data_IF_141702804269
#
_entry.id   IF_141702804269
#
_cell.length_a   1.000
_cell.length_b   1.000
_cell.length_c   1.000
_cell.angle_alpha   90.00
_cell.angle_beta   90.00
_cell.angle_gamma   90.00
#
_symmetry.space_group_name_H-M   'P 1'
#
loop_
_entity.id
_entity.type
_entity.pdbx_description
1 polymer ?
#
# COMPACT_ATOMS: atom_id res chain seq x y z
N UNK A 1 -1.30 -6.59 4.31
CA UNK A 1 -1.44 -8.10 5.16
C UNK A 1 -0.65 -8.97 5.53
N UNK A 2 0.79 -8.92 4.89
CA UNK A 2 1.70 -9.99 5.38
C UNK A 2 2.37 -9.75 6.63
N UNK A 3 2.69 -7.95 7.08
CA UNK A 3 2.97 -7.70 8.70
C UNK A 3 2.19 -7.76 9.44
N UNK A 4 0.58 -7.61 9.14
CA UNK A 4 -0.53 -7.92 9.79
C UNK A 4 -0.52 -9.41 10.58
N UNK A 5 0.04 -10.74 10.23
CA UNK A 5 0.12 -11.81 9.86
C UNK A 5 1.59 -11.96 10.79
N UNK A 6 2.28 -11.28 11.26
CA UNK A 6 3.45 -11.10 11.96
C UNK A 6 4.37 -12.06 11.74
N UNK A 7 4.15 -11.97 10.24
CA UNK A 7 5.43 -12.74 9.45
C UNK A 7 7.06 -12.41 9.71
N UNK A 8 8.01 -12.71 9.89
CA UNK A 8 9.10 -12.31 9.71
C UNK A 8 9.62 -10.99 8.43
N UNK A 9 11.08 -10.74 8.19
CA UNK A 9 11.41 -10.14 6.92
C UNK A 9 11.44 -10.76 5.82
N UNK A 10 12.73 -12.14 6.39
CA UNK A 10 12.60 -13.15 5.47
C UNK A 10 11.68 -13.90 4.79
N UNK A 11 10.45 -14.34 5.50
CA UNK A 11 9.25 -14.74 5.07
C UNK A 11 8.28 -14.16 3.77
N UNK A 12 8.73 -12.62 4.18
CA UNK A 12 7.67 -11.22 3.33
C UNK A 12 8.37 -11.77 2.41
N UNK A 13 10.05 -11.27 2.24
CA UNK A 13 10.51 -11.55 1.16
C UNK A 13 10.36 -12.73 0.15
N UNK A 14 10.43 -13.97 0.98
CA UNK A 14 10.29 -15.46 -0.27
C UNK A 14 8.76 -15.46 -0.22
N UNK A 15 7.61 -14.84 0.00
CA UNK A 15 6.48 -14.56 -0.63
C UNK A 15 6.51 -13.70 -1.19
N UNK A 16 7.17 -12.42 -1.21
CA UNK A 16 7.13 -11.49 -2.69
C UNK A 16 8.38 -12.08 -3.96
N UNK A 17 8.86 -13.07 -3.59
CA UNK A 17 9.65 -13.88 -4.67
C UNK A 17 8.71 -15.03 -5.20
N UNK A 18 8.06 -14.93 -4.55
CA UNK A 18 6.98 -16.07 -5.29
C UNK A 18 6.16 -15.57 -6.38
N UNK A 19 6.05 -14.94 -6.27
CA UNK A 19 5.09 -13.76 -7.70
C UNK A 19 5.53 -13.58 -9.11
N UNK A 20 4.59 -14.52 -9.87
CA UNK A 20 5.00 -14.84 -11.31
C UNK A 20 4.47 -13.12 -12.08
N UNK A 21 5.60 -12.24 -12.28
CA UNK A 21 5.92 -10.46 -11.95
C UNK A 21 5.35 -10.76 -13.35
N UNK A 22 5.85 -11.45 -14.08
CA UNK A 22 5.33 -11.45 -15.81
C UNK A 22 3.48 -11.64 -15.84
N UNK A 23 3.51 -12.64 -14.96
CA UNK A 23 1.57 -12.48 -15.03
C UNK A 23 0.92 -11.16 -14.34
N UNK A 24 1.53 -10.45 -13.59
CA UNK A 24 0.63 -9.45 -13.06
C UNK A 24 0.79 -8.46 -14.29
N UNK A 25 1.18 -8.58 -15.25
CA UNK A 25 0.93 -7.92 -16.66
C UNK A 25 0.27 -8.67 -17.68
N UNK A 26 -0.15 -9.59 -17.14
CA UNK A 26 -0.77 -10.31 -18.05
C UNK A 26 -2.23 -9.86 -19.11
N UNK A 27 -2.02 -9.79 -20.28
CA UNK A 27 -3.06 -9.40 -21.45
C UNK A 27 -3.76 -10.50 -22.13
N UNK A 28 -3.95 -11.69 -21.47
CA UNK A 28 -4.44 -12.46 -21.72
C UNK A 28 -4.81 -14.04 -20.43
N UNK A 29 -6.00 -14.15 -20.46
CA UNK A 29 -6.67 -15.15 -19.58
C UNK A 29 -5.53 -16.48 -19.88
N UNK A 30 -4.85 -17.27 -19.52
CA UNK A 30 -3.77 -17.64 -20.17
C UNK A 30 -4.46 -18.99 -19.64
N UNK A 31 -4.91 -20.46 -20.01
CA UNK A 31 -4.42 -21.57 -20.33
C UNK A 31 -3.41 -21.59 -21.78
N UNK A 32 -2.89 -20.65 -22.03
CA UNK A 32 -2.20 -20.67 -23.17
C UNK A 32 -0.55 -20.13 -22.69
N UNK A 33 0.18 -21.10 -22.08
CA UNK A 33 1.72 -20.64 -22.35
C UNK A 33 2.37 -19.84 -23.33
N UNK A 34 2.43 -18.73 -23.74
CA UNK A 34 3.67 -17.85 -24.14
C UNK A 34 3.65 -16.52 -23.76
N UNK A 35 3.93 -16.44 -22.62
CA UNK A 35 4.47 -14.94 -22.05
C UNK A 35 5.51 -14.21 -22.63
N UNK A 36 5.80 -14.29 -23.72
CA UNK A 36 6.83 -13.62 -24.57
C UNK A 36 6.46 -13.01 -25.59
N UNK A 37 6.02 -11.56 -25.82
CA UNK A 37 6.36 -10.48 -27.16
C UNK A 37 5.20 -9.69 -27.00
N UNK A 38 5.26 -8.54 -26.36
CA UNK A 38 3.99 -7.15 -26.37
C UNK A 38 4.09 -6.33 -27.75
N UNK A 39 4.33 -7.69 -28.90
CA UNK A 39 4.47 -6.84 -29.74
C UNK A 39 3.60 -7.37 -31.28
N UNK A 40 2.70 -8.18 -30.94
CA UNK A 40 1.79 -8.91 -31.60
C UNK A 40 0.72 -7.84 -32.09
N UNK A 41 -0.02 -7.67 -33.02
CA UNK A 41 -1.12 -6.53 -33.81
C UNK A 41 -2.21 -7.25 -32.63
N UNK A 42 -2.43 -8.22 -32.64
CA UNK A 42 -3.20 -8.87 -32.02
C UNK A 42 -3.74 -8.28 -30.26
N UNK A 43 -2.18 -8.57 -29.42
CA UNK A 43 -2.29 -8.50 -28.33
C UNK A 43 -2.85 -6.98 -28.16
N UNK A 44 -1.74 -6.09 -28.95
CA UNK A 44 -2.56 -4.33 -29.27
C UNK A 44 -3.61 -4.14 -29.30
N UNK A 45 -4.92 -4.94 -30.09
CA UNK A 45 -6.06 -5.11 -29.99
C UNK A 45 -6.35 -5.78 -28.88
N UNK A 46 -5.84 -7.10 -28.16
CA UNK A 46 -7.11 -7.03 -27.21
C UNK A 46 -6.67 -6.14 -25.97
N UNK A 47 -5.74 -5.31 -25.62
CA UNK A 47 -5.24 -4.53 -24.80
C UNK A 47 -5.99 -3.15 -25.19
N UNK A 48 -6.26 -2.97 -25.98
CA UNK A 48 -7.30 -1.94 -26.26
C UNK A 48 -8.93 -2.25 -26.34
N UNK A 49 -9.21 -3.86 -26.77
CA UNK A 49 -10.62 -4.12 -26.42
C UNK A 49 -10.98 -4.08 -24.67
N UNK A 50 -10.22 -4.53 -24.05
CA UNK A 50 -10.13 -4.05 -22.59
C UNK A 50 -10.36 -2.91 -22.12
N UNK A 51 -9.03 -2.63 -22.55
CA UNK A 51 -9.31 -1.04 -21.90
C UNK A 51 -10.54 -0.24 -22.43
N UNK A 52 -11.26 -0.26 -23.18
CA UNK A 52 -12.45 0.01 -23.58
C UNK A 52 -13.52 -0.51 -22.96
N UNK A 53 -13.89 -1.58 -22.45
CA UNK A 53 -15.03 -2.67 -22.15
C UNK A 53 -14.79 -3.11 -21.17
N UNK A 54 -13.58 -3.06 -20.32
CA UNK A 54 -12.99 -3.04 -19.01
C UNK A 54 -12.34 -2.09 -18.05
N UNK A 55 -12.04 -0.81 -18.45
CA UNK A 55 -11.80 0.01 -18.37
C UNK A 55 -10.25 -0.01 -17.83
N UNK A 56 -9.52 -0.98 -18.24
CA UNK A 56 -8.22 -1.48 -17.92
C UNK A 56 -7.38 -3.08 -18.86
N UNK A 57 -6.44 -2.68 -18.97
CA UNK A 57 -5.35 -3.46 -20.06
C UNK A 57 -5.45 -4.64 -19.29
N UNK A 58 -4.93 -5.02 -18.11
CA UNK A 58 -4.05 -6.08 -16.92
C UNK A 58 -5.58 -6.38 -16.29
N UNK A 59 -4.90 -8.39 -16.22
CA UNK A 59 -6.42 -8.97 -15.92
C UNK A 59 -5.98 -8.78 -14.73
N UNK A 60 -7.50 -8.96 -13.99
CA UNK A 60 -7.02 -9.35 -12.27
C UNK A 60 -6.80 -10.64 -11.50
N UNK A 61 -7.03 -11.64 -13.11
CA UNK A 61 -7.20 -12.90 -12.16
C UNK A 61 -6.14 -13.65 -11.21
N UNK A 62 -4.58 -13.55 -11.98
CA UNK A 62 -3.80 -14.02 -11.26
C UNK A 62 -3.35 -13.24 -9.85
N UNK A 63 -3.64 -11.67 -9.88
CA UNK A 63 -3.07 -11.74 -8.43
C UNK A 63 -4.15 -11.78 -7.55
N UNK A 64 -4.96 -11.97 -7.64
CA UNK A 64 -6.56 -12.36 -7.28
C UNK A 64 -6.11 -13.77 -6.49
N UNK A 65 -6.04 -14.80 -7.27
CA UNK A 65 -5.23 -15.95 -7.25
C UNK A 65 -4.53 -15.82 -6.15
N UNK A 66 -3.12 -15.57 -6.78
CA UNK A 66 -1.65 -15.51 -5.92
C UNK A 66 -2.20 -14.98 -4.53
N UNK A 67 -2.97 -13.72 -4.15
CA UNK A 67 -2.99 -13.10 -2.84
C UNK A 67 -3.56 -13.84 -2.20
N UNK A 68 -5.34 -14.80 -2.75
CA UNK A 68 -5.88 -15.92 -2.21
C UNK A 68 -5.51 -16.90 -1.45
N UNK A 69 -4.44 -17.69 -2.42
CA UNK A 69 -3.45 -18.61 -2.02
C UNK A 69 -2.38 -18.40 -0.50
N UNK A 70 -1.57 -17.12 -1.25
CA UNK A 70 -0.56 -16.66 -0.12
C UNK A 70 -1.61 -16.87 1.16
N UNK A 71 -2.45 -15.92 1.74
CA UNK A 71 -3.32 -15.82 2.63
C UNK A 71 -4.06 -17.37 2.92
N UNK A 72 -4.33 -18.20 1.98
CA UNK A 72 -4.72 -19.67 2.41
C UNK A 72 -3.71 -20.68 3.25
N UNK A 73 -2.47 -20.34 3.11
CA UNK A 73 -1.47 -20.83 3.64
C UNK A 73 -1.06 -20.21 5.63
N UNK A 74 -1.86 -18.95 5.91
CA UNK A 74 -1.75 -18.77 6.78
C UNK A 74 -3.49 -18.59 8.04
N UNK A 75 -4.25 -19.14 6.89
CA UNK A 75 -5.83 -19.27 7.66
C UNK A 75 -6.11 -20.43 7.30
N UNK A 76 -6.95 -21.12 8.28
CA UNK A 76 -7.82 -22.02 8.32
C UNK A 76 -9.31 -22.00 7.48
N UNK A 77 -9.52 -20.96 7.36
CA UNK A 77 -10.67 -21.13 6.05
C UNK A 77 -10.15 -20.86 4.74
N UNK A 78 -9.12 -21.08 4.44
CA UNK A 78 -8.60 -21.09 3.22
C UNK A 78 -8.34 -19.37 2.41
N UNK A 79 -8.21 -19.45 1.44
CA UNK A 79 -8.06 -18.43 0.72
C UNK A 79 -9.05 -17.01 0.92
N UNK A 80 -10.22 -17.17 1.17
CA UNK A 80 -10.95 -16.34 1.18
C UNK A 80 -11.15 -15.90 2.87
N UNK A 81 -10.33 -16.21 3.70
CA UNK A 81 -10.45 -15.64 4.68
C UNK A 81 -10.62 -13.95 5.23
N UNK A 82 -11.65 -13.90 6.13
CA UNK A 82 -12.39 -12.81 6.34
C UNK A 82 -11.63 -11.89 6.78
N UNK A 83 -12.48 -10.04 7.08
CA UNK A 83 -11.13 -9.65 8.21
C UNK A 83 -11.67 -10.03 9.66
N UNK A 84 -12.86 -10.42 10.18
CA UNK A 84 -13.39 -11.44 11.35
C UNK A 84 -12.45 -12.64 11.31
N UNK A 85 -12.29 -13.39 10.68
CA UNK A 85 -10.98 -14.62 10.12
C UNK A 85 -9.60 -14.32 11.09
N UNK A 86 -9.19 -13.21 10.06
CA UNK A 86 -7.52 -12.56 10.63
C UNK A 86 -7.62 -11.87 12.01
N UNK A 87 -8.84 -11.18 12.54
CA UNK A 87 -8.97 -11.01 14.20
C UNK A 87 -8.93 -12.41 15.33
N UNK A 88 -9.66 -13.13 14.49
CA UNK A 88 -9.86 -14.34 15.32
C UNK A 88 -8.49 -15.46 15.71
N UNK A 89 -8.06 -15.23 14.36
CA UNK A 89 -6.36 -15.75 14.10
C UNK A 89 -5.49 -15.05 15.07
N UNK A 90 -5.81 -13.88 15.79
CA UNK A 90 -4.90 -12.92 16.29
C UNK A 90 -3.94 -12.22 15.93
N UNK A 91 -4.25 -12.08 14.30
CA UNK A 91 -3.65 -10.98 13.47
C UNK A 91 -3.34 -9.52 14.08
N UNK A 92 -2.80 -9.07 13.20
CA UNK A 92 -3.33 -7.37 13.79
C UNK A 92 -4.17 -6.83 12.86
N UNK A 93 -5.08 -6.31 13.63
CA UNK A 93 -6.56 -5.66 12.74
C UNK A 93 -5.82 -4.53 11.37
N UNK A 94 -6.22 -5.36 10.15
CA UNK A 94 -5.90 -4.81 9.49
C UNK A 94 -6.86 -3.90 8.96
N UNK A 95 -6.54 -2.61 8.46
CA UNK A 95 -7.11 -1.53 7.71
C UNK A 95 -7.05 -1.64 5.99
N UNK A 96 -7.75 -2.12 5.18
CA UNK A 96 -7.39 -1.79 3.81
C UNK A 96 -8.22 -0.32 3.13
N UNK A 97 -7.39 0.55 2.61
CA UNK A 97 -8.10 1.94 1.66
C UNK A 97 -8.48 1.58 0.16
N UNK A 98 -9.37 1.78 0.02
CA UNK A 98 -9.96 1.60 -1.34
C UNK A 98 -10.55 3.44 -1.62
N UNK A 99 -10.99 3.67 -3.15
CA UNK A 99 -11.28 4.39 -3.36
C UNK A 99 -12.87 3.63 -4.18
N UNK A 100 -13.77 4.05 -3.48
CA UNK A 100 -14.91 3.83 -4.52
C UNK A 100 -15.12 5.17 -5.61
N UNK A 101 -15.84 4.55 -6.62
CA UNK A 101 -15.46 5.81 -7.62
C UNK A 101 -16.70 5.99 -8.14
N UNK A 102 -17.64 4.93 -7.69
CA UNK A 102 -19.52 5.30 -8.13
C UNK A 102 -19.92 6.25 -7.36
N UNK A 103 -19.11 6.20 -5.79
CA UNK A 103 -19.66 7.42 -4.59
C UNK A 103 -18.48 8.69 -4.76
N UNK A 104 -17.31 8.47 -5.27
CA UNK A 104 -16.49 9.31 -5.53
C UNK A 104 -15.89 9.19 -3.93
N UNK A 105 -16.05 8.42 -3.00
CA UNK A 105 -15.34 8.63 -1.71
C UNK A 105 -14.55 7.23 -0.95
N UNK A 106 -13.62 7.76 -0.26
CA UNK A 106 -12.59 6.97 0.34
C UNK A 106 -13.50 5.69 1.09
N UNK A 107 -13.40 4.29 0.77
CA UNK A 107 -13.81 3.11 1.91
C UNK A 107 -12.66 2.25 2.37
N UNK A 108 -12.73 2.34 4.05
CA UNK A 108 -11.57 1.17 4.56
C UNK A 108 -12.16 0.18 4.75
N UNK A 109 -11.93 -1.50 4.25
CA UNK A 109 -12.01 -2.39 4.92
C UNK A 109 -11.39 -2.60 5.96
N UNK A 110 -12.48 -3.12 7.23
CA UNK A 110 -11.44 -3.33 8.53
C UNK A 110 -12.65 -4.60 9.14
N UNK A 111 -11.72 -5.52 10.05
CA UNK A 111 -12.65 -6.43 10.87
C UNK A 111 -13.96 -5.83 11.94
N UNK A 112 -13.80 -3.78 12.04
CA UNK A 112 -15.08 -3.45 12.31
C UNK A 112 -16.02 -2.64 11.98
N UNK A 113 -15.57 -3.01 10.60
CA UNK A 113 -16.87 -2.13 9.60
C UNK A 113 -17.49 -2.96 8.36
N UNK A 114 -16.23 -3.90 8.02
CA UNK A 114 -16.41 -4.90 7.35
C UNK A 114 -15.88 -6.58 7.67
N UNK A 115 -16.50 -7.09 8.68
CA UNK A 115 -16.21 -8.50 9.19
C UNK A 115 -16.13 -9.56 8.21
N UNK A 116 -16.96 -9.65 7.55
CA UNK A 116 -17.40 -10.79 6.63
C UNK A 116 -16.93 -10.64 5.22
N UNK A 117 -16.23 -9.51 4.61
CA UNK A 117 -15.64 -9.18 3.92
C UNK A 117 -14.17 -9.78 3.34
N UNK A 118 -13.70 -10.63 2.47
CA UNK A 118 -12.34 -11.57 2.62
C UNK A 118 -11.55 -10.21 2.10
N UNK A 119 -10.21 -10.62 2.97
CA UNK A 119 -8.99 -9.52 2.91
C UNK A 119 -8.84 -9.84 1.38
N UNK A 120 -8.61 -10.90 0.58
CA UNK A 120 -8.31 -10.93 -0.57
C UNK A 120 -9.26 -9.77 -1.30
N UNK A 121 -10.21 -9.67 -1.53
CA UNK A 121 -11.12 -9.03 -2.19
C UNK A 121 -11.12 -6.89 -1.92
N UNK A 122 -10.91 -7.05 -0.58
CA UNK A 122 -10.23 -5.66 0.08
C UNK A 122 -8.61 -5.51 -0.79
N UNK A 123 -7.72 -5.98 -0.88
CA UNK A 123 -6.39 -5.91 -1.36
C UNK A 123 -6.46 -6.45 -2.45
N UNK A 124 -7.78 -6.78 -3.57
CA UNK A 124 -7.25 -6.48 -4.99
C UNK A 124 -7.99 -5.18 -5.52
N UNK A 125 -8.85 -5.01 -4.55
CA UNK A 125 -9.65 -3.65 -4.73
C UNK A 125 -8.45 -2.22 -4.25
N UNK A 126 -7.64 -2.57 -3.29
CA UNK A 126 -6.86 -1.62 -2.97
C UNK A 126 -5.50 -1.42 -4.20
N UNK A 127 -5.50 -2.27 -4.28
CA UNK A 127 -3.85 -2.45 -5.48
C UNK A 127 -4.75 -2.05 -7.32
N UNK A 128 -5.71 -2.26 -7.38
CA UNK A 128 -6.18 -2.28 -8.58
C UNK A 128 -5.99 -0.49 -9.69
N UNK A 129 -4.95 -0.48 -9.63
CA UNK A 129 -4.42 0.84 -10.72
C UNK A 129 -5.40 1.52 -11.89
N UNK A 130 -6.61 2.71 -11.49
CA UNK A 130 -7.22 2.89 -12.87
C UNK A 130 -6.20 2.40 -14.26
N UNK A 131 -6.91 2.05 -15.28
CA UNK A 131 -6.09 1.75 -16.67
C UNK A 131 -5.53 0.73 -16.47
N UNK A 132 -4.56 0.41 -15.92
CA UNK A 132 -3.51 -0.53 -15.94
C UNK A 132 -4.50 -1.70 -15.07
N UNK A 133 -5.35 -1.67 -14.24
CA UNK A 133 -6.01 -2.97 -14.23
C UNK A 133 -7.49 -3.00 -14.43
N UNK A 134 -8.07 -3.99 -14.59
CA UNK A 134 -9.18 -3.80 -14.65
C UNK A 134 -10.35 -3.83 -13.85
N UNK A 135 -11.57 -2.76 -14.15
CA UNK A 135 -12.33 -2.20 -12.93
C UNK A 135 -13.48 -3.11 -12.38
N UNK A 136 -13.06 -3.10 -11.20
CA UNK A 136 -13.35 -3.83 -10.50
C UNK A 136 -15.56 -3.50 -9.60
N UNK A 137 -16.61 -4.22 -9.79
CA UNK A 137 -17.59 -3.91 -9.57
C UNK A 137 -17.61 -4.89 -7.88
N UNK A 138 -17.93 -3.99 -6.89
CA UNK A 138 -17.95 -5.17 -5.68
C UNK A 138 -19.61 -4.68 -4.99
N UNK A 139 -19.96 -5.71 -4.76
CA UNK A 139 -21.61 -5.43 -3.69
C UNK A 139 -21.38 -5.24 -1.99
N UNK A 140 -20.25 -5.65 -1.56
CA UNK A 140 -19.90 -5.95 -0.53
C UNK A 140 -19.98 -7.45 0.03
N UNK A 141 -19.55 -7.96 -0.53
CA UNK A 141 -19.65 -9.30 -0.72
C UNK A 141 -19.08 -10.33 -1.61
N UNK A 142 -19.09 -9.64 -2.96
CA UNK A 142 -18.79 -10.55 -4.62
C UNK A 142 -18.40 -9.70 -5.58
N UNK A 143 -17.61 -9.90 -6.15
CA UNK A 143 -17.57 -9.21 -7.44
C UNK A 143 -18.54 -9.35 -8.56
N UNK A 144 -18.66 -8.55 -9.81
CA UNK A 144 -19.01 -8.52 -10.74
C UNK A 144 -20.39 -7.69 -10.72
N UNK A 145 -21.06 -7.22 -9.80
CA UNK A 145 -21.90 -6.06 -9.40
C UNK A 145 -21.68 -5.24 -8.33
N UNK A 146 -22.30 -4.24 -8.53
CA UNK A 146 -22.24 -3.12 -7.53
C UNK A 146 -21.70 -2.30 -7.21
N UNK A 147 -20.75 -1.27 -7.20
CA UNK A 147 -20.34 -0.09 -7.02
C UNK A 147 -18.72 -0.41 -7.71
N UNK A 148 -18.41 0.69 -8.50
CA UNK A 148 -16.69 0.21 -8.90
C UNK A 148 -15.82 1.23 -7.86
N UNK A 149 -14.94 0.22 -7.89
CA UNK A 149 -13.66 0.31 -7.10
C UNK A 149 -12.46 0.59 -7.65
N UNK A 150 -11.20 0.92 -7.23
CA UNK A 150 -10.11 1.28 -7.24
C UNK A 150 -8.93 1.39 -6.44
N UNK A 151 -7.99 1.42 -6.74
CA UNK A 151 -6.74 2.02 -6.46
C UNK A 151 -7.22 2.99 -5.18
N UNK A 152 -6.49 2.59 -3.41
CA UNK A 152 -6.82 3.60 -2.43
C UNK A 152 -6.24 4.72 -2.47
N UNK A 153 -4.89 4.38 -3.28
CA UNK A 153 -4.15 5.89 -3.83
C UNK A 153 -4.48 6.74 -4.16
N UNK A 154 -5.62 6.56 -5.10
CA UNK A 154 -6.68 7.59 -6.11
C UNK A 154 -7.26 8.90 -4.84
N UNK A 155 -7.28 8.47 -3.90
CA UNK A 155 -8.13 9.45 -2.83
C UNK A 155 -7.30 9.44 -1.34
N UNK A 156 -6.77 8.78 -1.00
CA UNK A 156 -6.50 8.74 0.06
C UNK A 156 -4.86 7.62 0.23
N UNK A 157 -3.65 8.21 -0.40
CA UNK A 157 -2.57 7.56 -0.53
C UNK A 157 -1.68 7.28 0.55
N UNK A 158 -1.67 8.15 1.66
CA UNK A 158 -1.08 8.60 2.94
C UNK A 158 -2.38 8.28 3.99
N UNK A 159 -3.06 7.04 4.50
CA UNK A 159 -3.60 7.40 5.17
C UNK A 159 -4.02 6.90 6.70
N UNK A 160 -2.53 8.17 7.13
CA UNK A 160 -1.61 7.82 8.77
C UNK A 160 -3.09 8.73 9.49
N UNK A 161 -3.72 9.54 9.03
CA UNK A 161 -5.14 9.78 9.64
C UNK A 161 -5.89 9.20 10.57
N UNK A 162 -6.25 8.07 10.15
CA UNK A 162 -6.86 6.78 10.10
C UNK A 162 -7.66 6.48 11.72
N UNK A 163 -5.82 6.69 12.26
CA UNK A 163 -5.56 6.19 13.42
C UNK A 163 -5.91 7.34 14.72
N UNK A 164 -6.05 8.72 14.08
CA UNK A 164 -6.08 9.71 15.07
C UNK A 164 -7.29 9.52 15.83
N UNK A 165 -8.68 8.83 14.81
CA UNK A 165 -10.00 9.19 15.46
C UNK A 165 -10.17 8.42 16.70
N UNK A 166 -10.80 8.74 17.91
CA UNK A 166 -11.16 8.47 19.05
C UNK A 166 -11.30 7.29 19.30
N UNK A 167 -12.06 6.37 18.55
CA UNK A 167 -12.17 4.77 18.86
C UNK A 167 -10.57 4.18 18.90
N UNK A 168 -9.51 4.77 17.93
CA UNK A 168 -7.97 4.40 18.47
C UNK A 168 -7.35 4.41 19.55
N UNK A 169 -7.55 6.00 19.87
CA UNK A 169 -7.12 6.92 21.06
C UNK A 169 -7.93 6.90 22.57
N UNK A 170 -8.93 5.97 22.62
CA UNK A 170 -9.15 5.94 24.31
C UNK A 170 -8.41 5.63 24.79
N UNK A 171 -8.05 6.91 26.12
CA UNK A 171 -7.31 6.31 27.56
C UNK A 171 -5.66 6.36 26.54
N UNK A 172 -5.33 6.98 25.64
CA UNK A 172 -3.92 7.35 25.01
C UNK A 172 -3.58 8.64 25.55
N UNK A 173 -2.24 7.75 26.41
CA UNK A 173 -1.85 9.46 26.34
C UNK A 173 -1.00 10.11 25.66
N UNK A 174 -0.67 9.44 24.82
CA UNK A 174 0.22 10.22 23.29
C UNK A 174 -0.83 10.39 22.20
N UNK A 175 -2.10 10.57 22.58
CA UNK A 175 -3.08 11.30 21.76
C UNK A 175 -3.38 13.06 22.19
N UNK A 176 -2.25 13.55 21.57
CA UNK A 176 -1.94 15.27 21.70
C UNK A 176 -2.14 15.72 20.72
N UNK A 177 -3.46 16.98 20.88
CA UNK A 177 -3.34 17.68 19.57
C UNK A 177 -4.69 17.10 18.77
N UNK A 178 -5.22 15.92 18.75
CA UNK A 178 -5.57 15.80 17.54
C UNK A 178 -5.02 14.62 16.98
N UNK A 179 -3.73 14.23 17.60
CA UNK A 179 -2.84 12.89 16.72
C UNK A 179 -2.30 12.22 17.31
N UNK A 180 -3.08 10.69 17.06
CA UNK A 180 -2.26 9.62 17.63
C UNK A 180 -0.53 9.50 17.54
N UNK A 181 0.52 10.15 18.91
CA UNK A 181 2.06 9.61 17.96
C UNK A 181 2.38 8.32 18.07
N UNK A 182 0.99 7.26 18.39
CA UNK A 182 1.83 6.22 18.65
C UNK A 182 1.42 5.46 16.91
N UNK A 183 1.08 6.66 16.07
CA UNK A 183 0.57 6.29 14.94
C UNK A 183 2.10 6.15 14.37
N UNK A 184 2.83 4.86 13.65
CA UNK A 184 4.25 4.81 12.85
C UNK A 184 3.33 5.04 11.02
N UNK A 185 3.80 5.92 10.57
CA UNK A 185 3.71 5.72 8.80
C UNK A 185 4.84 5.72 8.30
N UNK A 186 5.04 4.93 6.99
CA UNK A 186 5.80 4.81 5.86
C UNK A 186 5.55 5.56 4.91
N UNK A 187 6.18 6.79 4.48
CA UNK A 187 5.85 7.53 3.24
C UNK A 187 6.71 7.27 2.46
N UNK A 188 6.71 6.92 0.97
CA UNK A 188 7.32 6.64 -0.42
C UNK A 188 7.45 8.25 -0.84
N UNK A 189 8.21 8.73 -1.24
CA UNK A 189 8.66 10.22 -2.16
C UNK A 189 9.16 9.84 -2.91
N UNK A 190 9.46 10.55 -3.94
CA UNK A 190 10.23 10.34 -5.48
C UNK A 190 11.28 11.86 -4.91
N UNK A 191 12.23 11.74 -5.15
CA UNK A 191 13.33 12.95 -4.88
C UNK A 191 13.48 13.48 -6.02
N UNK A 192 13.30 15.06 -5.72
CA UNK A 192 13.51 16.54 -7.09
C UNK A 192 14.46 16.12 -8.13
N UNK A 193 15.26 15.72 -7.37
CA UNK A 193 16.94 15.45 -8.38
C UNK A 193 16.71 14.27 -9.32
N UNK A 194 15.81 13.29 -9.35
CA UNK A 194 15.20 12.88 -10.01
C UNK A 194 15.11 13.54 -11.69
N UNK A 195 15.50 12.29 -12.57
CA UNK A 195 15.04 13.16 -13.76
C UNK A 195 13.81 12.88 -14.10
N UNK A 196 13.49 14.26 -14.02
CA UNK A 196 12.01 14.45 -14.54
C UNK A 196 11.83 13.43 -15.95
N UNK A 197 11.10 12.72 -16.01
CA UNK A 197 10.30 12.33 -16.79
C UNK A 197 9.88 12.69 -17.03
N UNK A 198 10.16 13.82 -18.43
CA UNK A 198 10.18 14.86 -19.34
C UNK A 198 10.02 13.62 -20.50
N UNK A 199 9.87 12.39 -20.24
CA UNK A 199 9.44 11.39 -21.44
C UNK A 199 8.10 12.07 -22.27
N UNK A 200 8.66 12.34 -23.32
CA UNK A 200 7.55 12.88 -24.28
C UNK A 200 6.20 11.71 -24.18
N UNK A 201 5.21 12.39 -24.28
CA UNK A 201 3.74 11.86 -23.91
C UNK A 201 3.59 11.21 -25.55
N UNK A 202 4.18 10.10 -25.96
CA UNK A 202 3.95 10.06 -27.30
C UNK A 202 2.75 8.95 -28.00
N UNK A 203 1.83 8.57 -26.94
CA UNK A 203 0.91 8.01 -26.79
C UNK A 203 -0.18 7.99 -25.61
N UNK A 204 -1.69 7.27 -25.76
CA UNK A 204 -2.45 7.27 -24.54
C UNK A 204 -2.11 6.18 -23.32
N UNK A 205 -1.03 5.39 -23.32
CA UNK A 205 -0.32 4.46 -22.52
C UNK A 205 0.48 5.65 -21.60
N UNK A 206 1.73 6.39 -22.55
CA UNK A 206 2.51 6.87 -21.93
C UNK A 206 1.72 8.40 -20.97
N UNK A 207 0.42 8.82 -21.64
CA UNK A 207 -0.27 9.52 -20.98
C UNK A 207 -1.12 9.23 -19.61
N UNK A 208 -1.95 8.30 -20.05
CA UNK A 208 -1.90 7.59 -18.32
C UNK A 208 -1.17 7.27 -17.51
N UNK A 209 0.30 6.90 -17.54
CA UNK A 209 1.38 6.53 -16.90
C UNK A 209 1.59 7.99 -16.00
N UNK A 210 1.39 9.18 -17.03
CA UNK A 210 2.02 10.56 -16.64
C UNK A 210 0.67 11.04 -15.51
N UNK A 211 -1.00 10.74 -16.18
CA UNK A 211 -1.33 10.65 -15.28
C UNK A 211 -1.92 10.44 -13.97
N UNK A 212 -1.32 9.11 -13.95
CA UNK A 212 -1.16 8.79 -12.76
C UNK A 212 -0.44 8.96 -11.44
N UNK A 213 0.96 9.02 -11.98
CA UNK A 213 1.64 9.52 -11.63
C UNK A 213 1.59 10.83 -11.19
N UNK A 214 1.09 11.95 -11.68
CA UNK A 214 0.78 13.20 -10.97
C UNK A 214 -0.52 13.13 -10.02
N UNK A 215 -1.38 12.03 -10.21
CA UNK A 215 -2.70 11.96 -9.42
C UNK A 215 -1.64 11.65 -7.94
N UNK A 216 -0.83 10.31 -7.87
CA UNK A 216 -0.70 9.96 -6.74
C UNK A 216 0.92 11.24 -6.18
N UNK A 217 1.62 12.02 -7.01
CA UNK A 217 2.44 13.12 -6.33
C UNK A 217 1.44 14.33 -5.51
N UNK A 218 0.25 14.42 -6.53
CA UNK A 218 -0.08 15.73 -5.55
C UNK A 218 -0.78 15.47 -4.27
N UNK A 219 -1.25 14.13 -4.13
CA UNK A 219 -1.37 13.67 -2.41
C UNK A 219 -0.29 14.63 -1.42
N UNK A 220 1.16 14.10 -2.03
CA UNK A 220 2.43 14.59 -1.33
C UNK A 220 2.29 15.96 -0.94
N UNK A 221 1.74 16.77 -1.29
CA UNK A 221 1.40 18.10 -1.03
C UNK A 221 0.43 18.50 0.16
N UNK A 222 -0.48 17.35 0.09
CA UNK A 222 -1.00 17.60 2.20
C UNK A 222 0.11 16.96 2.92
N UNK A 223 0.78 16.21 2.71
CA UNK A 223 1.54 15.26 4.05
C UNK A 223 2.79 16.67 3.84
N UNK A 224 3.55 17.41 2.98
CA UNK A 224 4.19 18.34 2.97
C UNK A 224 3.74 19.66 4.09
N UNK A 225 2.38 19.80 4.00
CA UNK A 225 1.94 20.62 4.46
C UNK A 225 1.31 20.32 5.75
N UNK A 226 1.80 18.87 6.38
CA UNK A 226 1.61 18.37 8.16
C UNK A 226 2.58 18.12 8.52
N UNK A 227 3.47 19.05 9.25
CA UNK A 227 4.12 18.70 9.93
C UNK A 227 4.09 17.75 10.99
N UNK A 228 2.91 17.52 11.56
CA UNK A 228 2.50 16.50 12.39
C UNK A 228 2.78 14.99 11.79
N UNK A 229 2.24 15.09 10.74
CA UNK A 229 2.93 13.92 9.74
C UNK A 229 4.03 13.21 9.59
N UNK A 230 4.64 14.60 9.21
CA UNK A 230 5.56 13.87 8.21
C UNK A 230 7.04 14.04 9.91
N UNK A 231 6.54 14.49 11.13
CA UNK A 231 6.95 13.86 12.67
C UNK A 231 7.49 12.44 12.63
N UNK A 232 6.02 11.61 12.46
CA UNK A 232 5.88 10.45 12.63
C UNK A 232 6.05 9.61 11.65
N UNK A 233 5.98 9.79 10.59
CA UNK A 233 7.21 8.98 9.25
C UNK A 233 7.99 8.93 8.93
N UNK A 234 8.15 7.47 8.59
CA UNK A 234 9.61 7.96 8.24
C UNK A 234 9.48 7.89 6.48
N UNK A 235 10.25 8.99 5.98
CA UNK A 235 10.17 8.95 4.55
C UNK A 235 11.22 8.35 4.16
N UNK A 236 10.82 7.88 2.79
CA UNK A 236 12.12 6.79 1.63
C UNK A 236 11.52 6.75 0.93
N UNK A 237 13.09 7.37 0.47
CA UNK A 237 12.99 7.58 -1.26
C UNK A 237 12.63 6.30 -1.89
N UNK A 238 11.62 6.21 -3.09
CA UNK A 238 11.73 5.49 -4.49
C UNK A 238 12.88 5.19 -5.42
N UNK A 239 14.07 5.85 -4.90
CA UNK A 239 15.49 5.95 -6.17
C UNK A 239 14.72 5.92 -7.52
N UNK A 240 13.81 6.52 -7.68
CA UNK A 240 13.27 7.14 -9.43
C UNK A 240 12.67 5.91 -9.22
N UNK A 241 12.05 4.96 -9.13
CA UNK A 241 11.73 3.88 -9.35
C UNK A 241 10.08 4.65 -9.07
N UNK A 242 9.40 4.13 -10.28
CA UNK A 242 8.26 4.64 -10.83
C UNK A 242 7.10 4.11 -10.17
N UNK A 243 6.08 4.22 -10.04
CA UNK A 243 4.83 3.56 -9.38
C UNK A 243 4.19 2.22 -10.12
N UNK A 244 4.72 2.39 -11.22
CA UNK A 244 3.75 1.70 -12.52
C UNK A 244 5.05 0.88 -13.11
N UNK A 245 6.48 0.65 -12.41
CA UNK A 245 7.61 -0.08 -13.10
C UNK A 245 7.33 -1.67 -12.45
N UNK A 246 6.24 -2.20 -12.21
CA UNK A 246 5.84 -3.61 -12.13
C UNK A 246 7.29 -4.43 -13.32
N UNK A 247 8.67 -3.77 -13.60
CA UNK A 247 9.57 -4.45 -13.57
C UNK A 247 10.54 -5.47 -12.81
N UNK A 248 10.38 -4.23 -11.45
CA UNK A 248 11.45 -4.48 -10.26
C UNK A 248 11.10 -5.81 -9.81
N UNK A 249 12.24 -6.81 -9.25
CA UNK A 249 12.10 -7.90 -9.18
C UNK A 249 12.58 -8.13 -7.46
N UNK A 250 12.09 -9.02 -6.37
CA UNK A 250 12.60 -8.70 -5.69
C UNK A 250 13.81 -9.83 -5.23
N UNK A 251 15.28 -9.87 -6.32
CA UNK A 251 15.85 -10.79 -6.67
C UNK A 251 17.23 -10.35 -5.77
N UNK A 252 18.28 -10.26 -5.06
CA UNK A 252 19.61 -10.44 -4.57
C UNK A 252 20.34 -9.70 -5.93
N UNK A 253 20.25 -9.73 -7.22
CA UNK A 253 21.25 -9.30 -8.06
C UNK A 253 20.43 -8.13 -8.80
N UNK A 254 18.78 -7.90 -8.66
CA UNK A 254 18.54 -6.62 -9.11
C UNK A 254 19.14 -5.78 -8.19
N UNK A 255 19.43 -5.01 -8.98
CA UNK A 255 20.31 -3.52 -8.51
C UNK A 255 19.00 -1.96 -7.68
N UNK A 256 18.20 -1.85 -8.64
CA UNK A 256 17.03 -1.28 -8.32
C UNK A 256 16.35 -1.74 -7.29
N UNK A 257 16.16 -3.02 -7.29
CA UNK A 257 15.31 -3.44 -5.89
C UNK A 257 16.60 -3.59 -4.21
N UNK A 258 17.47 -3.75 -4.58
CA UNK A 258 18.96 -3.30 -3.81
C UNK A 258 18.73 -1.92 -2.94
N UNK A 259 18.63 -1.00 -4.09
CA UNK A 259 18.70 0.55 -3.49
C UNK A 259 17.09 0.47 -3.28
N UNK A 260 15.93 0.11 -3.11
CA UNK A 260 15.20 0.29 -2.69
C UNK A 260 15.13 0.09 -1.28
N UNK A 261 15.78 -1.29 -1.18
CA UNK A 261 15.47 -1.99 0.57
C UNK A 261 16.76 -1.11 1.17
N UNK A 262 17.86 -1.05 0.72
CA UNK A 262 18.68 0.63 1.51
C UNK A 262 18.16 1.40 1.13
N UNK A 263 17.74 2.00 1.05
CA UNK A 263 16.91 3.31 1.08
C UNK A 263 15.61 3.61 2.28
N UNK A 264 14.82 2.26 2.23
CA UNK A 264 14.11 1.81 3.41
C UNK A 264 14.88 1.59 4.69
N UNK A 265 15.65 0.72 4.73
CA UNK A 265 16.77 0.64 5.50
C UNK A 265 17.44 1.91 6.42
N UNK A 266 18.09 2.71 5.52
CA UNK A 266 18.83 3.58 5.93
C UNK A 266 17.60 4.98 6.44
N UNK A 267 16.40 5.18 6.29
CA UNK A 267 15.41 6.17 6.50
C UNK A 267 14.59 5.50 7.60
N UNK A 268 14.78 4.37 8.03
CA UNK A 268 14.00 3.25 9.20
C UNK A 268 15.26 4.20 10.23
N UNK A 269 16.29 3.51 10.14
CA UNK A 269 17.29 3.56 10.83
C UNK A 269 17.66 4.96 11.26
N UNK A 270 17.23 5.91 10.24
CA UNK A 270 17.98 7.83 10.51
C UNK A 270 16.70 7.95 11.49
N UNK A 271 15.27 7.32 10.92
CA UNK A 271 14.14 8.29 11.75
C UNK A 271 14.64 7.51 13.53
N UNK A 272 14.70 6.35 13.48
CA UNK A 272 14.53 5.57 14.74
C UNK A 272 15.86 6.01 15.71
N UNK A 273 17.18 6.67 14.90
CA UNK A 273 17.79 7.45 15.91
C UNK A 273 17.66 9.04 15.96
N UNK A 274 16.84 9.57 15.26
CA UNK A 274 16.37 11.17 15.34
C UNK A 274 15.24 11.43 16.24
N UNK A 275 14.21 10.30 16.17
CA UNK A 275 12.74 10.50 16.38
C UNK A 275 12.53 10.69 17.97
N UNK A 276 12.10 12.02 18.14
CA UNK A 276 11.38 12.43 19.53
C UNK A 276 10.26 12.40 19.66
N UNK A 277 10.12 11.74 20.80
CA UNK A 277 8.24 11.83 20.81
C UNK A 277 8.28 12.92 21.32
N UNK A 278 6.69 13.54 21.12
CA UNK A 278 6.01 14.87 21.70
C UNK A 278 6.09 14.62 23.25
N UNK A 279 6.60 15.64 23.57
CA UNK A 279 7.09 15.91 24.71
C UNK A 279 5.40 15.68 25.59
N UNK A 280 4.71 14.81 26.44
CA UNK A 280 4.27 14.27 27.75
C UNK A 280 4.59 15.75 28.86
N UNK A 281 4.36 17.15 28.56
CA UNK A 281 4.38 18.18 29.42
C UNK A 281 5.61 18.52 30.15
N UNK A 282 6.52 19.63 29.97
CA UNK A 282 8.14 19.79 30.28
C UNK A 282 7.84 19.18 32.06
N UNK A 283 6.78 19.44 32.51
CA UNK A 283 7.08 19.04 34.22
C UNK A 283 7.48 17.63 34.33
N UNK A 284 7.11 16.43 33.55
CA UNK A 284 7.38 15.05 34.02
C UNK A 284 8.81 15.09 33.60
N UNK A 285 9.20 15.58 32.39
CA UNK A 285 10.53 15.42 31.72
C UNK A 285 11.72 15.91 32.94
N UNK A 286 11.33 16.67 33.85
CA UNK A 286 12.18 17.45 35.29
C UNK A 286 11.92 16.20 36.05
N UNK A 287 10.71 15.91 36.51
CA UNK A 287 10.17 15.28 37.35
C UNK A 287 11.27 13.53 37.18
N UNK A 288 11.38 12.96 35.90
CA UNK A 288 11.47 11.96 35.78
C UNK A 288 13.47 11.74 35.65
N UNK A 289 13.99 13.25 35.46
CA UNK A 289 15.31 13.42 35.15
C UNK A 289 15.71 13.55 36.42
N UNK A 290 15.20 14.37 37.82
CA UNK A 290 15.09 14.53 39.19
C UNK A 290 15.28 13.03 39.73
N UNK A 291 14.19 12.40 39.37
CA UNK A 291 14.12 11.20 40.46
C UNK A 291 15.38 10.34 39.95
N UNK A 292 15.39 10.10 38.81
CA UNK A 292 17.06 9.35 37.87
C UNK A 292 18.06 9.89 38.72
N UNK A 293 18.54 11.14 38.65
CA UNK A 293 19.29 11.85 39.75
C UNK A 293 19.33 11.55 41.10
N UNK A 294 18.15 11.25 41.56
CA UNK A 294 18.16 11.25 42.97
C UNK A 294 18.27 9.51 43.55
N UNK A 295 18.30 8.79 42.42
CA UNK A 295 18.15 7.17 42.48
C UNK A 295 19.62 7.00 42.51
N UNK A 296 20.37 7.81 41.97
CA UNK A 296 21.95 7.57 41.22
C UNK A 296 22.76 8.01 42.35
N UNK A 297 22.19 9.01 43.07
CA UNK A 297 23.22 9.86 44.46
C UNK A 297 22.94 9.49 45.49
N UNK A 298 22.10 8.23 45.39
CA UNK A 298 22.28 7.16 47.17
C UNK A 298 22.72 5.85 46.96
#
# INVERSE_FOLDING_TARGET
>A
ALISMRLSVDEIVQVYQSVDYDRMKALRDTKSQDVTRLGSIQDRMAALNRFVTRFGVYENSYPYEWMGDTIGRFCADGSRATFADFRNLGFRDLHIVTTNVTKRTTEIFCAQATPDVAVVDALLMSQSIPFFYEALQFDGRSFGQGDHYADGGILLNYPIHIFDKRRYVENNRWFVNGVNWETLGCHLYTPVECPHHADEVHNIWSYTQHVVESLMEAQSVAFEASGTSQRRSINISNCCARTTDFGIRPYPDNKTYQQLVAAGTDAAEQFLRTYDPPIIRPFFRHLLDRLHNFIDSK
#
